data_IF_394447257956
#
_entry.id   IF_394447257956
#
_cell.length_a   1.000
_cell.length_b   1.000
_cell.length_c   1.000
_cell.angle_alpha   90.00
_cell.angle_beta   90.00
_cell.angle_gamma   90.00
#
_symmetry.space_group_name_H-M   'P 1'
#
loop_
_entity.id
_entity.type
_entity.pdbx_description
1 polymer ?
#
# COMPACT_ATOMS: atom_id res chain seq x y z
N UNK A 1 11.80 13.87 -67.89
CA UNK A 1 10.58 13.38 -68.00
C UNK A 1 10.57 13.22 -66.43
N UNK A 2 9.30 13.17 -65.93
CA UNK A 2 8.96 13.13 -64.29
C UNK A 2 8.81 11.40 -64.02
N UNK A 3 9.43 11.48 -62.76
CA UNK A 3 9.90 10.00 -62.02
C UNK A 3 7.97 9.50 -61.30
N UNK A 4 7.94 8.41 -61.60
CA UNK A 4 6.46 7.86 -61.16
C UNK A 4 6.28 7.96 -59.55
N UNK A 5 4.85 8.26 -59.05
CA UNK A 5 4.63 8.15 -58.15
C UNK A 5 4.49 7.07 -57.01
N UNK A 6 5.44 7.39 -55.85
CA UNK A 6 5.43 6.31 -55.19
C UNK A 6 4.17 6.43 -54.73
N UNK A 7 3.14 5.24 -54.45
CA UNK A 7 2.11 4.82 -53.76
C UNK A 7 2.18 5.03 -52.35
N UNK A 8 1.94 5.95 -52.13
CA UNK A 8 1.77 5.76 -50.33
C UNK A 8 0.37 4.09 -49.89
N UNK A 9 1.13 3.09 -49.66
CA UNK A 9 0.59 1.98 -48.75
C UNK A 9 1.10 1.43 -48.17
N UNK A 10 2.28 1.64 -47.38
CA UNK A 10 2.98 0.12 -46.35
C UNK A 10 2.21 0.89 -45.56
N UNK A 11 1.04 -0.10 -45.07
CA UNK A 11 0.14 -0.12 -43.90
C UNK A 11 1.26 -0.43 -43.12
N UNK A 12 1.41 0.16 -41.79
CA UNK A 12 2.50 -0.65 -40.46
C UNK A 12 1.66 -1.70 -40.16
N UNK A 13 2.01 -2.82 -40.07
CA UNK A 13 1.28 -4.23 -38.91
C UNK A 13 0.36 -3.31 -37.76
N UNK A 14 -0.68 -3.00 -38.04
CA UNK A 14 -1.39 -2.93 -36.98
C UNK A 14 -1.50 -4.25 -35.78
N UNK A 15 -0.24 -4.56 -34.87
CA UNK A 15 -0.30 -5.54 -34.27
C UNK A 15 -2.05 -5.28 -33.43
N UNK A 16 -2.80 -6.45 -33.03
CA UNK A 16 -3.96 -6.22 -32.59
C UNK A 16 -3.39 -6.52 -31.02
N UNK A 17 -3.20 -5.69 -30.59
CA UNK A 17 -2.93 -5.80 -29.13
C UNK A 17 -4.73 -6.30 -28.36
N UNK A 18 -5.46 -7.40 -29.05
CA UNK A 18 -5.92 -7.26 -28.77
C UNK A 18 -5.79 -8.62 -27.76
N UNK A 19 -5.77 -8.59 -26.53
CA UNK A 19 -6.37 -9.50 -25.91
C UNK A 19 -5.25 -10.71 -25.07
N UNK A 20 -4.32 -10.30 -24.29
CA UNK A 20 -3.51 -10.79 -23.47
C UNK A 20 -4.48 -11.28 -22.37
N UNK A 21 -4.69 -12.52 -22.69
CA UNK A 21 -5.58 -13.55 -21.63
C UNK A 21 -4.13 -14.14 -20.35
N UNK A 22 -4.46 -14.18 -19.26
CA UNK A 22 -3.87 -15.04 -18.02
C UNK A 22 -4.71 -15.48 -17.38
N UNK A 23 -4.73 -16.93 -18.01
CA UNK A 23 -5.41 -17.63 -17.12
C UNK A 23 -7.41 -17.02 -17.11
N UNK A 24 -7.66 -16.93 -16.23
CA UNK A 24 -8.67 -16.03 -16.24
C UNK A 24 -9.29 -14.31 -16.19
N UNK A 25 -7.56 -13.85 -15.80
CA UNK A 25 -7.63 -12.35 -16.06
C UNK A 25 -7.17 -11.93 -17.37
N UNK A 26 -7.44 -10.57 -17.53
CA UNK A 26 -7.36 -10.23 -18.85
C UNK A 26 -6.87 -8.50 -18.47
N UNK A 27 -5.50 -8.38 -19.45
CA UNK A 27 -4.58 -7.07 -19.45
C UNK A 27 -5.29 -5.87 -20.21
N UNK A 28 -5.27 -5.02 -19.74
CA UNK A 28 -5.98 -3.49 -20.42
C UNK A 28 -4.74 -3.11 -21.40
N UNK A 29 -4.78 -3.27 -22.82
CA UNK A 29 -4.12 -2.60 -23.77
C UNK A 29 -3.46 -0.68 -23.96
N UNK A 30 -4.65 -0.02 -23.56
CA UNK A 30 -4.60 1.12 -23.24
C UNK A 30 -3.65 1.53 -22.15
N UNK A 31 -4.16 0.96 -21.00
CA UNK A 31 -2.78 1.16 -19.99
C UNK A 31 -1.29 0.69 -20.16
N UNK A 32 -1.58 -0.67 -20.91
CA UNK A 32 -0.16 -1.48 -20.84
C UNK A 32 0.44 -0.53 -22.10
N UNK A 33 0.39 0.12 -23.01
CA UNK A 33 0.83 0.82 -23.71
C UNK A 33 1.74 1.62 -23.34
N UNK A 34 1.02 2.30 -22.11
CA UNK A 34 1.98 3.13 -21.08
C UNK A 34 2.38 3.24 -20.03
N UNK A 35 2.89 2.02 -19.95
CA UNK A 35 3.73 1.03 -19.19
C UNK A 35 2.66 0.71 -17.65
N UNK A 36 1.46 0.84 -17.56
CA UNK A 36 0.74 0.28 -16.57
C UNK A 36 -0.02 -1.17 -16.74
N UNK A 37 0.28 -1.96 -16.47
CA UNK A 37 -0.39 -3.16 -16.41
C UNK A 37 -1.30 -3.49 -15.55
N UNK A 38 -2.49 -3.81 -15.50
CA UNK A 38 -3.66 -4.09 -15.10
C UNK A 38 -4.51 -5.27 -15.18
N UNK A 39 -4.50 -6.08 -14.57
CA UNK A 39 -5.21 -7.26 -14.92
C UNK A 39 -6.65 -6.73 -14.57
N UNK A 40 -7.68 -7.88 -14.62
CA UNK A 40 -9.10 -7.78 -14.61
C UNK A 40 -9.91 -8.98 -14.65
N UNK A 41 -10.69 -9.20 -13.63
CA UNK A 41 -11.62 -10.99 -13.92
C UNK A 41 -12.35 -10.67 -15.51
N UNK A 42 -12.79 -9.72 -15.04
CA UNK A 42 -14.31 -9.38 -16.29
C UNK A 42 -13.09 -8.83 -17.73
N UNK A 43 -14.00 -9.17 -18.94
CA UNK A 43 -13.33 -9.06 -20.04
C UNK A 43 -13.83 -7.60 -20.08
N UNK A 44 -12.55 -6.51 -20.19
CA UNK A 44 -12.70 -5.17 -20.19
C UNK A 44 -13.13 -4.54 -21.63
N UNK A 45 -13.92 -3.51 -22.01
CA UNK A 45 -14.36 -3.32 -23.44
C UNK A 45 -13.24 -2.49 -24.06
N UNK A 46 -12.20 -3.09 -25.31
CA UNK A 46 -11.19 -2.43 -26.08
C UNK A 46 -10.97 -0.95 -25.63
N UNK A 47 -12.41 -0.21 -25.89
CA UNK A 47 -12.65 1.38 -25.93
C UNK A 47 -12.72 1.51 -24.68
N UNK A 48 -12.20 1.16 -23.65
CA UNK A 48 -12.36 1.93 -21.89
C UNK A 48 -10.84 2.76 -21.68
N UNK A 49 -10.57 3.84 -22.06
CA UNK A 49 -9.77 5.20 -21.88
C UNK A 49 -9.49 4.79 -20.27
N UNK A 50 -10.81 4.73 -19.53
CA UNK A 50 -10.79 4.91 -17.78
C UNK A 50 -11.02 3.37 -17.42
N UNK A 51 -10.48 3.91 -16.12
CA UNK A 51 -10.80 2.09 -15.13
C UNK A 51 -10.34 2.78 -13.67
N UNK A 52 -11.39 1.84 -12.83
CA UNK A 52 -11.99 1.98 -11.42
C UNK A 52 -11.29 1.33 -10.44
N UNK A 53 -10.64 1.62 -10.12
CA UNK A 53 -9.51 1.12 -8.57
C UNK A 53 -9.94 1.88 -7.37
N UNK A 54 -11.18 1.03 -6.58
CA UNK A 54 -11.62 1.18 -5.38
C UNK A 54 -12.41 2.64 -5.32
N UNK A 55 -13.15 3.01 -6.53
CA UNK A 55 -14.47 4.22 -6.57
C UNK A 55 -13.56 4.79 -6.67
N UNK A 56 -12.46 5.17 -7.68
CA UNK A 56 -11.79 6.33 -8.45
C UNK A 56 -11.16 5.71 -10.13
N UNK A 57 -12.11 6.01 -10.79
CA UNK A 57 -12.45 6.21 -11.85
C UNK A 57 -11.16 7.49 -12.67
N UNK A 58 -10.01 6.31 -12.73
CA UNK A 58 -8.45 6.79 -13.07
C UNK A 58 -8.79 7.16 -14.68
N UNK A 59 -8.54 7.88 -15.68
CA UNK A 59 -8.07 7.83 -16.92
C UNK A 59 -7.07 8.56 -17.21
N UNK A 60 -6.06 8.45 -18.58
CA UNK A 60 -5.08 9.18 -18.84
C UNK A 60 -6.23 10.27 -19.48
N UNK A 61 -5.05 12.01 -19.04
CA UNK A 61 -6.09 13.25 -19.55
C UNK A 61 -5.66 13.03 -20.76
N UNK A 62 -6.82 13.64 -21.23
CA UNK A 62 -7.63 13.89 -22.39
C UNK A 62 -7.52 15.47 -22.57
N UNK A 63 -6.93 16.53 -22.91
CA UNK A 63 -6.74 18.22 -22.81
C UNK A 63 -8.40 18.48 -21.58
N UNK A 64 -8.01 19.04 -20.42
CA UNK A 64 -8.71 19.06 -19.94
C UNK A 64 -8.60 19.78 -18.27
N UNK A 65 -8.62 20.94 -18.10
CA UNK A 65 -7.98 21.36 -17.03
C UNK A 65 -6.92 22.02 -16.57
N UNK A 66 -6.74 23.13 -17.67
CA UNK A 66 -5.11 23.51 -17.50
C UNK A 66 -4.74 24.59 -16.50
N UNK A 67 -5.42 25.18 -15.55
CA UNK A 67 -5.39 25.98 -14.01
C UNK A 67 -4.71 25.07 -12.85
N UNK A 68 -5.57 23.59 -13.02
CA UNK A 68 -4.96 23.08 -11.52
C UNK A 68 -3.48 22.13 -12.58
N UNK A 69 -3.51 21.24 -13.90
CA UNK A 69 -2.61 21.37 -14.32
C UNK A 69 -1.18 21.76 -14.08
N UNK A 70 -1.55 23.40 -14.30
CA UNK A 70 -0.44 24.07 -14.10
C UNK A 70 0.25 24.59 -12.84
N UNK A 71 -0.31 24.38 -11.76
CA UNK A 71 -0.18 24.32 -10.26
C UNK A 71 0.51 23.43 -10.27
N UNK A 72 0.09 21.98 -10.26
CA UNK A 72 1.08 20.88 -9.70
C UNK A 72 2.20 20.46 -10.49
N UNK A 73 1.83 20.87 -11.88
CA UNK A 73 3.18 20.64 -12.67
C UNK A 73 4.42 21.73 -11.92
N UNK A 74 3.94 22.93 -11.59
CA UNK A 74 4.87 24.15 -11.08
C UNK A 74 5.56 23.32 -10.11
N UNK A 75 4.73 22.75 -9.23
CA UNK A 75 5.07 22.02 -7.82
C UNK A 75 6.08 20.90 -8.48
N UNK A 76 5.89 19.71 -9.21
CA UNK A 76 6.46 19.08 -9.67
C UNK A 76 7.85 19.55 -10.23
N UNK A 77 7.90 20.56 -11.16
CA UNK A 77 8.91 21.43 -11.87
C UNK A 77 9.89 21.40 -11.01
N UNK A 78 9.18 22.20 -9.39
CA UNK A 78 10.01 22.76 -8.53
C UNK A 78 11.04 21.48 -7.80
N UNK A 79 10.20 20.64 -7.43
CA UNK A 79 10.51 19.73 -6.48
C UNK A 79 12.06 18.75 -7.44
N UNK A 80 12.22 19.37 -8.67
CA UNK A 80 12.90 18.12 -9.53
C UNK A 80 13.75 19.55 -10.54
N UNK A 81 13.66 21.01 -10.29
CA UNK A 81 14.49 21.40 -10.58
C UNK A 81 15.90 21.61 -10.17
N UNK A 82 16.59 21.53 -9.22
CA UNK A 82 17.60 21.31 -8.63
C UNK A 82 18.61 20.03 -9.05
N UNK A 83 17.96 19.00 -9.61
CA UNK A 83 18.66 17.69 -10.23
C UNK A 83 18.12 17.63 -11.73
N UNK A 84 17.71 18.83 -12.01
CA UNK A 84 16.79 18.35 -13.82
C UNK A 84 17.75 18.40 -15.16
N UNK A 85 18.72 17.39 -15.10
CA UNK A 85 19.25 17.51 -16.38
C UNK A 85 18.96 16.10 -17.14
N UNK A 86 18.01 15.28 -16.46
CA UNK A 86 17.42 14.01 -17.19
C UNK A 86 15.81 13.56 -16.73
N UNK A 87 15.04 14.57 -16.32
CA UNK A 87 13.58 14.31 -16.24
C UNK A 87 12.93 15.22 -17.19
N UNK A 88 12.97 14.24 -18.64
CA UNK A 88 12.01 14.93 -19.67
C UNK A 88 10.50 15.27 -19.53
N UNK A 89 9.98 15.81 -18.38
CA UNK A 89 8.86 16.34 -17.88
C UNK A 89 8.04 16.67 -18.85
N UNK A 90 7.43 15.72 -20.28
CA UNK A 90 6.99 15.78 -21.51
C UNK A 90 5.60 15.85 -21.39
N UNK A 91 5.46 17.78 -21.24
CA UNK A 91 4.36 18.46 -21.02
C UNK A 91 3.16 17.85 -21.50
N UNK A 92 3.30 17.27 -22.73
CA UNK A 92 2.56 17.18 -23.59
C UNK A 92 1.70 15.39 -24.00
N UNK A 93 2.06 14.47 -23.02
CA UNK A 93 1.57 13.15 -22.87
C UNK A 93 1.55 12.31 -21.16
N UNK A 94 0.24 12.05 -21.58
CA UNK A 94 0.20 10.96 -20.39
C UNK A 94 0.44 11.29 -19.13
N UNK A 95 -0.63 12.10 -18.04
CA UNK A 95 -0.54 11.91 -16.68
C UNK A 95 -2.30 11.55 -16.50
N UNK A 96 -2.17 10.86 -15.79
CA UNK A 96 -3.18 10.26 -15.07
C UNK A 96 -4.11 11.25 -13.90
N UNK A 97 -5.48 11.06 -14.50
CA UNK A 97 -6.35 11.76 -13.87
C UNK A 97 -7.83 11.07 -13.17
N UNK A 98 -8.33 11.26 -11.55
CA UNK A 98 -9.57 10.91 -11.53
C UNK A 98 -10.30 11.75 -11.73
N UNK A 99 -11.40 10.84 -12.82
CA UNK A 99 -12.83 12.05 -13.40
C UNK A 99 -13.62 12.35 -12.28
N UNK A 100 -13.57 11.56 -11.08
CA UNK A 100 -14.27 12.09 -9.96
C UNK A 100 -13.88 13.22 -9.09
N UNK A 101 -12.50 13.26 -8.92
CA UNK A 101 -11.58 14.39 -8.13
C UNK A 101 -10.41 14.68 -8.87
N UNK A 102 -10.93 15.68 -10.03
CA UNK A 102 -9.91 16.50 -10.88
C UNK A 102 -9.02 17.22 -10.57
N UNK A 103 -8.67 17.13 -9.16
CA UNK A 103 -7.11 17.66 -9.05
C UNK A 103 -6.31 16.83 -8.42
N UNK A 104 -7.10 15.59 -8.42
CA UNK A 104 -6.17 14.31 -8.30
C UNK A 104 -5.32 13.85 -9.71
N UNK A 105 -3.94 14.60 -9.93
CA UNK A 105 -2.97 14.54 -10.81
C UNK A 105 -1.83 13.49 -10.86
N UNK A 106 -1.79 12.09 -11.22
CA UNK A 106 -0.32 11.40 -10.87
C UNK A 106 0.39 11.89 -12.47
N UNK A 107 1.68 12.57 -12.17
CA UNK A 107 2.28 12.50 -13.40
C UNK A 107 3.75 11.42 -13.25
N UNK A 108 4.04 11.30 -14.60
CA UNK A 108 4.89 10.24 -14.38
C UNK A 108 6.71 10.91 -14.55
N UNK A 109 7.56 9.75 -13.58
CA UNK A 109 8.37 10.65 -12.86
C UNK A 109 9.27 9.26 -12.91
N UNK A 110 10.07 9.11 -14.06
CA UNK A 110 11.47 8.29 -14.43
C UNK A 110 12.44 8.54 -12.97
N UNK A 111 12.78 7.10 -12.20
CA UNK A 111 13.79 7.77 -11.20
C UNK A 111 14.98 6.91 -11.72
N UNK A 112 14.96 6.08 -12.56
CA UNK A 112 16.26 5.52 -12.96
C UNK A 112 16.20 5.42 -14.33
N UNK A 113 16.70 4.51 -15.78
CA UNK A 113 16.90 3.42 -16.62
C UNK A 113 15.87 2.59 -16.51
N UNK A 114 15.60 1.99 -15.44
CA UNK A 114 14.77 0.62 -14.90
C UNK A 114 13.73 0.86 -14.17
N UNK A 115 13.65 1.99 -13.42
CA UNK A 115 12.14 2.26 -12.59
C UNK A 115 11.67 3.74 -12.77
N UNK A 116 10.43 3.70 -12.76
CA UNK A 116 9.46 5.05 -12.81
C UNK A 116 7.87 5.12 -11.56
N UNK A 117 7.46 5.54 -11.47
CA UNK A 117 6.30 6.17 -10.95
C UNK A 117 5.50 7.33 -10.81
N UNK A 118 4.00 7.11 -10.91
CA UNK A 118 3.27 8.32 -11.25
C UNK A 118 3.20 8.80 -9.47
N UNK A 119 3.32 10.23 -9.89
CA UNK A 119 3.60 11.26 -8.60
C UNK A 119 2.26 12.07 -8.60
N UNK A 120 1.88 12.27 -7.51
CA UNK A 120 0.65 13.53 -7.48
C UNK A 120 1.08 14.37 -6.63
N UNK A 121 1.78 15.79 -6.63
CA UNK A 121 2.25 16.37 -5.78
C UNK A 121 1.21 17.33 -5.62
N UNK A 122 1.03 17.70 -4.36
CA UNK A 122 0.05 19.09 -3.33
C UNK A 122 0.71 19.56 -2.04
N UNK A 123 -0.35 20.45 -1.86
CA UNK A 123 0.59 20.88 -0.04
C UNK A 123 0.65 22.25 -0.23
N UNK A 124 1.29 23.11 0.01
CA UNK A 124 1.65 23.66 0.69
C UNK A 124 3.28 24.49 -0.83
N UNK A 125 3.07 25.90 -1.00
CA UNK A 125 4.19 26.12 -2.26
C UNK A 125 5.26 26.08 -1.36
N UNK A 126 6.65 25.74 -2.30
CA UNK A 126 8.18 24.91 -2.06
C UNK A 126 8.60 26.84 -1.80
N UNK A 127 9.39 26.93 -1.01
CA UNK A 127 10.46 28.53 -0.86
C UNK A 127 10.81 28.46 -2.12
N UNK A 128 11.47 29.99 -2.19
CA UNK A 128 12.07 29.84 -3.87
C UNK A 128 13.07 29.37 -3.74
N UNK A 129 14.16 29.08 -2.81
CA UNK A 129 15.37 28.70 -2.88
C UNK A 129 14.91 26.72 -2.19
N UNK A 130 14.37 26.17 -2.74
CA UNK A 130 13.86 24.66 -1.98
C UNK A 130 15.02 24.16 -2.92
N UNK A 131 15.99 23.27 -1.57
CA UNK A 131 17.13 22.97 -2.07
C UNK A 131 17.17 21.11 -1.54
N UNK A 132 15.80 20.81 -1.19
CA UNK A 132 15.28 19.49 -1.02
C UNK A 132 14.70 19.10 0.63
N UNK A 133 14.44 17.89 0.66
CA UNK A 133 14.08 17.69 1.72
C UNK A 133 15.66 16.85 3.11
N UNK A 134 15.10 16.74 4.52
CA UNK A 134 15.96 16.12 5.09
C UNK A 134 15.13 14.93 5.82
N UNK A 135 13.63 14.80 6.00
CA UNK A 135 12.92 13.77 6.36
C UNK A 135 11.71 13.71 5.70
N UNK A 136 11.57 12.63 5.82
CA UNK A 136 10.43 11.86 4.74
C UNK A 136 9.57 11.30 5.70
N UNK A 137 7.92 11.22 5.41
CA UNK A 137 7.30 10.05 6.14
C UNK A 137 6.15 9.38 5.55
N UNK A 138 6.51 7.98 5.62
CA UNK A 138 5.57 7.29 4.79
C UNK A 138 4.90 6.12 5.70
N UNK A 139 4.18 5.43 4.92
CA UNK A 139 3.17 4.13 6.10
C UNK A 139 2.91 3.33 4.81
N UNK A 140 2.78 1.82 5.01
CA UNK A 140 2.45 0.92 4.53
C UNK A 140 1.96 -0.28 5.01
N UNK A 141 0.95 -0.53 4.87
CA UNK A 141 0.36 -1.74 5.36
C UNK A 141 0.96 -2.99 4.20
N UNK A 142 2.14 -3.92 5.47
CA UNK A 142 2.53 -4.87 4.62
C UNK A 142 2.25 -6.52 5.19
N UNK A 143 1.28 -6.36 6.05
CA UNK A 143 0.58 -7.59 5.90
C UNK A 143 -0.29 -7.94 5.01
N UNK A 144 0.29 -9.39 3.98
CA UNK A 144 -0.73 -9.81 3.09
C UNK A 144 -1.65 -11.06 3.58
N UNK A 145 -2.02 -11.61 2.87
CA UNK A 145 -2.85 -12.78 2.89
C UNK A 145 -2.60 -13.84 3.76
N UNK A 146 -1.10 -14.18 3.73
CA UNK A 146 -0.48 -15.05 4.33
C UNK A 146 -0.72 -15.73 5.43
N UNK A 147 -1.17 -14.75 6.74
CA UNK A 147 -1.80 -14.49 7.69
C UNK A 147 -3.61 -14.97 8.04
N UNK A 148 -3.55 -15.78 8.36
CA UNK A 148 -4.76 -16.66 8.03
C UNK A 148 -5.43 -16.86 8.98
N UNK A 149 -6.98 -16.93 9.20
CA UNK A 149 -7.75 -17.75 10.68
C UNK A 149 -8.14 -19.25 10.06
N UNK A 150 -7.88 -19.89 10.30
CA UNK A 150 -9.10 -21.47 10.23
C UNK A 150 -10.15 -21.04 11.14
N UNK A 151 -11.35 -21.41 10.48
CA UNK A 151 -12.80 -21.20 11.24
C UNK A 151 -12.99 -22.65 11.92
N UNK A 152 -14.27 -22.69 12.94
CA UNK A 152 -14.61 -23.82 13.13
C UNK A 152 -15.02 -24.77 12.02
N UNK A 153 -15.48 -24.35 11.30
CA UNK A 153 -15.65 -25.15 9.78
C UNK A 153 -14.32 -25.38 8.94
N UNK A 154 -13.25 -25.24 9.55
CA UNK A 154 -12.02 -25.47 8.38
C UNK A 154 -11.82 -25.13 7.26
N UNK A 155 -12.93 -24.00 7.53
CA UNK A 155 -12.71 -22.88 6.30
C UNK A 155 -11.44 -21.96 6.20
N UNK A 156 -10.69 -21.64 5.50
CA UNK A 156 -9.78 -20.32 5.57
C UNK A 156 -9.88 -19.22 5.38
N UNK A 157 -9.62 -18.16 6.18
CA UNK A 157 -9.88 -16.50 5.87
C UNK A 157 -8.37 -15.91 6.31
N UNK A 158 -8.45 -14.83 5.27
CA UNK A 158 -7.37 -13.96 5.52
C UNK A 158 -7.77 -12.74 6.70
N UNK A 159 -6.66 -12.34 7.27
CA UNK A 159 -6.81 -12.15 8.77
C UNK A 159 -6.10 -10.20 8.30
N UNK A 160 -6.57 -9.82 7.06
CA UNK A 160 -5.80 -8.31 6.27
C UNK A 160 -7.02 -7.23 6.21
N UNK A 161 -8.47 -7.62 6.41
CA UNK A 161 -9.62 -6.97 6.45
C UNK A 161 -9.97 -6.49 7.85
N UNK A 162 -9.75 -5.26 8.28
CA UNK A 162 -10.65 -4.80 9.11
C UNK A 162 -12.19 -4.83 9.81
N UNK A 163 -12.22 -5.12 8.38
CA UNK A 163 -13.82 -5.30 8.20
C UNK A 163 -14.39 -7.17 7.83
N UNK A 164 -13.62 -7.89 8.63
CA UNK A 164 -13.65 -9.28 8.34
C UNK A 164 -14.85 -9.45 9.00
N UNK A 165 -16.14 -10.03 8.59
CA UNK A 165 -16.98 -10.63 8.93
C UNK A 165 -17.52 -12.24 9.28
N UNK A 166 -17.27 -12.92 9.86
CA UNK A 166 -17.59 -14.22 10.00
C UNK A 166 -18.76 -14.56 9.52
N UNK A 167 -18.91 -16.26 9.48
CA UNK A 167 -20.48 -16.39 9.34
C UNK A 167 -20.94 -16.95 10.14
N UNK A 168 -22.01 -16.81 10.26
CA UNK A 168 -22.74 -17.35 11.66
C UNK A 168 -22.48 -17.96 12.64
N UNK A 169 -21.63 -18.14 13.54
CA UNK A 169 -21.81 -19.24 14.55
C UNK A 169 -20.39 -19.91 13.99
N UNK A 170 -19.94 -18.92 13.02
CA UNK A 170 -17.66 -19.07 12.90
C UNK A 170 -17.32 -18.80 14.01
N UNK A 171 -16.05 -19.38 14.36
CA UNK A 171 -14.78 -18.57 14.87
C UNK A 171 -13.43 -19.01 14.21
N UNK A 172 -12.40 -18.35 14.46
CA UNK A 172 -11.30 -18.04 14.28
C UNK A 172 -10.89 -19.34 15.93
N UNK A 173 -10.91 -20.67 15.32
CA UNK A 173 -10.19 -21.76 15.77
C UNK A 173 -8.93 -21.96 15.76
N UNK A 174 -7.63 -21.38 14.84
CA UNK A 174 -6.27 -21.26 14.80
C UNK A 174 -6.11 -20.64 13.91
N UNK A 175 -4.18 -19.85 14.38
CA UNK A 175 -3.86 -19.14 13.17
C UNK A 175 -2.92 -20.10 12.27
N UNK A 176 -3.17 -19.66 11.00
CA UNK A 176 -1.83 -20.45 10.11
C UNK A 176 -1.42 -19.47 9.34
N UNK A 177 0.30 -19.33 8.88
CA UNK A 177 0.83 -18.66 8.53
C UNK A 177 1.72 -19.71 7.50
N UNK A 178 1.14 -18.87 6.10
CA UNK A 178 1.29 -19.81 4.51
C UNK A 178 3.20 -19.64 4.41
N UNK A 179 3.80 -20.41 4.38
CA UNK A 179 5.35 -20.35 3.49
C UNK A 179 5.39 -19.87 2.60
N UNK A 180 4.86 -19.46 1.86
CA UNK A 180 5.33 -19.25 0.80
C UNK A 180 5.33 -17.36 0.04
N UNK A 181 6.24 -17.14 -0.32
CA UNK A 181 6.20 -15.82 -0.48
C UNK A 181 5.36 -14.79 -1.03
N UNK A 182 4.51 -13.81 -0.05
CA UNK A 182 3.45 -13.43 -0.44
C UNK A 182 3.65 -12.37 -1.62
N UNK A 183 3.15 -12.39 -2.79
CA UNK A 183 3.54 -11.56 -4.02
C UNK A 183 3.11 -10.20 -3.76
N UNK A 184 2.14 -9.99 -2.72
CA UNK A 184 1.62 -8.25 -2.32
C UNK A 184 2.95 -7.76 -1.64
N UNK A 185 2.83 -8.46 -0.48
CA UNK A 185 4.36 -8.13 0.52
C UNK A 185 5.90 -7.82 -0.51
N UNK A 186 5.62 -8.59 -1.24
CA UNK A 186 7.13 -8.78 -2.38
C UNK A 186 7.08 -7.56 -3.24
N UNK A 187 5.72 -6.93 -3.80
CA UNK A 187 5.20 -5.81 -4.84
C UNK A 187 5.52 -4.41 -3.68
N UNK A 188 5.21 -4.60 -2.55
CA UNK A 188 5.40 -3.64 -1.55
C UNK A 188 6.35 -3.26 -1.55
N UNK A 189 7.48 -4.00 -1.14
CA UNK A 189 8.63 -3.84 -0.87
C UNK A 189 9.75 -3.40 -1.84
N UNK A 190 9.60 -4.00 -3.34
CA UNK A 190 9.81 -3.17 -4.44
C UNK A 190 9.35 -2.02 -4.84
N UNK A 191 8.12 -1.55 -4.14
CA UNK A 191 7.54 0.37 -4.07
C UNK A 191 8.29 0.42 -3.12
N UNK A 192 9.08 0.32 -1.76
CA UNK A 192 9.60 1.00 -1.17
C UNK A 192 11.32 1.51 -1.44
N UNK A 193 11.91 0.28 -2.08
CA UNK A 193 13.02 0.41 -3.21
C UNK A 193 12.75 2.17 -3.84
N UNK A 194 11.46 1.48 -4.89
CA UNK A 194 10.96 2.87 -5.71
C UNK A 194 11.22 4.07 -4.60
N UNK A 195 10.44 4.42 -3.86
CA UNK A 195 10.41 5.15 -2.87
C UNK A 195 11.61 5.73 -2.29
N UNK A 196 12.70 4.92 -2.05
CA UNK A 196 13.49 5.21 -1.41
C UNK A 196 14.97 6.02 -2.71
N UNK A 197 14.70 5.69 -4.26
CA UNK A 197 14.97 6.03 -5.24
C UNK A 197 14.25 7.50 -5.30
N UNK A 198 13.10 7.83 -4.82
CA UNK A 198 12.66 9.13 -5.12
C UNK A 198 12.87 9.98 -4.14
N UNK A 199 13.40 9.54 -2.98
CA UNK A 199 13.71 10.22 -1.40
C UNK A 199 14.97 10.71 -1.92
N UNK A 200 16.09 9.78 -2.61
CA UNK A 200 17.32 10.51 -3.18
C UNK A 200 17.51 11.25 -3.50
N UNK A 201 16.52 11.82 -4.55
CA UNK A 201 16.26 12.37 -5.95
C UNK A 201 15.74 14.18 -5.20
N UNK A 202 14.72 13.30 -3.85
CA UNK A 202 14.15 14.88 -3.46
C UNK A 202 14.89 15.39 -2.12
N UNK A 203 16.07 14.80 -1.68
CA UNK A 203 17.07 14.93 -0.63
C UNK A 203 17.74 16.20 -0.93
N UNK A 204 18.04 16.57 0.03
CA UNK A 204 18.84 17.88 0.36
C UNK A 204 20.21 17.36 -0.03
N UNK A 205 21.07 18.04 -0.68
CA UNK A 205 22.55 17.07 -1.35
C UNK A 205 23.61 16.77 -0.42
N UNK A 206 23.95 17.69 0.97
CA UNK A 206 24.44 17.14 1.80
C UNK A 206 23.91 16.56 3.24
N UNK A 207 22.87 16.02 2.64
CA UNK A 207 22.26 15.61 3.92
C UNK A 207 21.87 13.77 3.98
N UNK A 208 22.04 13.11 4.91
CA UNK A 208 21.75 12.33 5.16
C UNK A 208 20.30 12.09 5.34
N UNK A 209 19.26 11.41 4.07
CA UNK A 209 17.94 11.67 4.24
C UNK A 209 17.45 10.63 5.94
N UNK A 210 16.02 11.28 6.36
CA UNK A 210 15.24 10.65 7.41
C UNK A 210 14.19 10.04 7.12
N UNK A 211 13.76 8.48 7.33
CA UNK A 211 12.58 8.25 6.59
C UNK A 211 11.57 7.79 8.26
N UNK A 212 10.83 8.36 8.55
CA UNK A 212 9.78 8.04 9.46
C UNK A 212 8.84 6.68 8.71
N UNK A 213 8.88 5.72 8.77
CA UNK A 213 8.04 4.74 8.47
C UNK A 213 6.77 4.38 9.20
N UNK A 214 5.59 4.15 8.86
CA UNK A 214 4.73 3.60 9.62
C UNK A 214 4.79 2.28 9.33
N UNK A 215 5.22 0.86 10.38
CA UNK A 215 5.06 -0.37 10.15
C UNK A 215 3.68 -0.77 11.13
N UNK A 216 2.44 -0.80 10.53
CA UNK A 216 1.22 -0.98 11.39
C UNK A 216 0.79 -2.21 12.19
N UNK A 217 2.06 -2.94 12.93
CA UNK A 217 2.16 -3.86 13.69
C UNK A 217 1.45 -3.76 14.60
N UNK A 218 0.93 -2.63 15.60
CA UNK A 218 0.31 -2.50 16.09
C UNK A 218 -1.08 -2.20 16.16
N UNK A 219 -1.58 -1.94 15.20
CA UNK A 219 -2.53 -1.86 14.62
C UNK A 219 -3.06 -3.30 14.18
N UNK A 220 -2.58 -4.16 13.75
CA UNK A 220 -2.59 -6.25 13.73
C UNK A 220 -2.77 -6.23 15.19
N UNK A 221 -2.64 -5.65 15.91
CA UNK A 221 -2.60 -5.84 17.57
C UNK A 221 -3.69 -6.00 17.89
N UNK A 222 -3.94 -4.42 18.13
CA UNK A 222 -5.23 -3.53 18.21
C UNK A 222 -6.59 -4.79 17.32
N UNK A 223 -6.39 -4.95 16.07
CA UNK A 223 -7.53 -5.77 15.61
C UNK A 223 -7.53 -7.55 15.53
N UNK A 224 -6.73 -7.74 16.26
CA UNK A 224 -6.71 -9.14 16.89
C UNK A 224 -7.54 -9.00 18.06
N UNK A 225 -7.22 -7.76 19.12
CA UNK A 225 -7.88 -7.45 20.57
C UNK A 225 -9.43 -7.32 20.01
N UNK A 226 -9.86 -6.35 18.87
CA UNK A 226 -11.07 -6.47 18.26
C UNK A 226 -11.31 -7.67 17.93
N UNK A 227 -11.28 -8.53 17.29
CA UNK A 227 -11.82 -9.86 17.02
C UNK A 227 -11.72 -10.81 18.75
N UNK A 228 -11.00 -10.54 19.82
CA UNK A 228 -11.10 -11.23 20.64
C UNK A 228 -12.41 -10.72 21.70
N UNK A 229 -12.50 -9.43 21.61
CA UNK A 229 -13.46 -8.46 22.27
C UNK A 229 -15.30 -8.91 21.62
N UNK A 230 -15.29 -9.19 20.13
CA UNK A 230 -16.23 -9.00 19.51
C UNK A 230 -16.34 -11.13 19.72
N UNK A 231 -15.05 -11.80 20.43
CA UNK A 231 -15.77 -13.40 20.63
C UNK A 231 -15.47 -14.01 19.00
N UNK A 232 -14.76 -13.52 18.56
CA UNK A 232 -14.43 -14.71 17.06
C UNK A 232 -13.81 -15.43 16.97
N UNK A 233 -12.66 -14.77 18.47
CA UNK A 233 -11.35 -15.69 18.26
C UNK A 233 -11.48 -15.99 19.87
N UNK A 234 -10.62 -17.06 21.01
CA UNK A 234 -10.08 -16.82 22.06
C UNK A 234 -9.42 -16.49 22.07
N UNK A 235 -8.93 -16.24 23.30
CA UNK A 235 -7.54 -15.56 24.24
C UNK A 235 -5.98 -16.67 23.66
N UNK A 236 -6.34 -17.83 23.63
CA UNK A 236 -5.33 -18.49 22.99
C UNK A 236 -5.04 -18.38 21.42
N UNK A 237 -5.79 -18.43 21.19
CA UNK A 237 -6.24 -18.02 19.55
C UNK A 237 -5.64 -16.51 19.01
N UNK A 238 -5.85 -15.14 19.96
CA UNK A 238 -5.15 -14.61 20.19
C UNK A 238 -3.54 -14.44 20.43
N UNK A 239 -3.15 -15.00 21.07
CA UNK A 239 -1.99 -15.37 21.46
C UNK A 239 -0.77 -15.97 20.59
N UNK A 240 -1.45 -16.36 19.81
CA UNK A 240 -0.92 -17.46 18.58
C UNK A 240 -0.70 -16.09 17.22
N UNK A 241 -2.03 -15.28 17.60
CA UNK A 241 -2.34 -14.28 16.45
C UNK A 241 -0.73 -13.28 16.40
N UNK A 242 -1.10 -12.71 18.08
CA UNK A 242 0.19 -11.85 18.30
C UNK A 242 1.51 -11.94 18.19
N UNK A 243 2.16 -13.53 18.37
CA UNK A 243 3.25 -13.48 18.12
C UNK A 243 3.50 -14.07 16.27
N UNK A 244 3.05 -14.83 15.38
CA UNK A 244 2.85 -14.30 14.10
C UNK A 244 2.69 -12.78 13.52
N UNK A 245 2.20 -12.24 13.95
CA UNK A 245 2.19 -10.77 13.50
C UNK A 245 3.52 -10.13 14.19
N UNK A 246 4.33 -10.41 15.38
CA UNK A 246 5.58 -9.86 15.70
C UNK A 246 6.65 -10.63 14.81
N UNK A 247 6.39 -11.66 14.68
CA UNK A 247 7.57 -12.14 13.96
C UNK A 247 7.39 -11.49 12.06
N UNK A 248 6.54 -11.66 11.89
CA UNK A 248 6.00 -10.85 10.44
C UNK A 248 7.00 -9.24 10.60
N UNK A 249 6.38 -8.79 11.96
CA UNK A 249 6.95 -7.34 12.02
C UNK A 249 8.39 -7.11 11.77
N UNK A 250 8.90 -8.29 12.63
CA UNK A 250 10.77 -8.11 12.26
C UNK A 250 11.32 -8.55 11.29
N UNK A 251 10.54 -9.74 10.28
CA UNK A 251 10.87 -9.64 9.51
C UNK A 251 11.06 -8.55 8.30
N UNK A 252 9.45 -8.00 8.06
CA UNK A 252 9.11 -6.73 7.90
C UNK A 252 10.30 -5.35 8.17
N UNK A 253 10.45 -5.52 9.46
CA UNK A 253 11.66 -4.01 9.51
C UNK A 253 12.82 -4.73 9.12
N UNK A 254 13.63 -5.48 9.02
CA UNK A 254 14.78 -6.25 8.42
C UNK A 254 14.83 -5.84 7.09
N UNK A 255 13.76 -6.22 6.26
CA UNK A 255 14.02 -6.40 5.05
C UNK A 255 13.61 -4.54 4.31
N UNK A 256 13.34 -3.67 5.21
CA UNK A 256 12.58 -2.02 4.71
C UNK A 256 14.17 -1.85 4.85
N UNK A 257 14.71 -1.89 6.38
CA UNK A 257 16.04 -1.54 6.76
C UNK A 257 17.32 -2.05 6.06
N UNK A 258 17.07 -2.92 5.54
CA UNK A 258 18.59 -3.55 4.44
C UNK A 258 17.59 -2.63 2.93
N UNK A 259 17.07 -2.19 2.73
CA UNK A 259 16.61 -1.65 2.08
C UNK A 259 17.18 -0.06 1.80
N UNK A 260 16.51 0.30 2.86
CA UNK A 260 16.84 1.69 3.29
C UNK A 260 18.16 2.50 3.13
N UNK A 261 19.31 1.09 3.38
CA UNK A 261 20.69 1.04 3.88
C UNK A 261 21.42 0.93 2.70
N UNK A 262 20.91 0.20 1.80
CA UNK A 262 21.27 0.42 0.13
C UNK A 262 21.07 1.32 -0.57
N UNK A 263 20.68 2.55 0.09
CA UNK A 263 20.60 3.98 -0.68
C UNK A 263 20.80 5.15 0.42
N UNK A 264 21.71 4.03 1.64
CA UNK A 264 21.72 5.38 2.72
C UNK A 264 21.24 6.00 3.46
N UNK A 265 19.54 5.85 3.37
CA UNK A 265 18.68 6.24 4.03
C UNK A 265 18.69 5.99 5.49
N UNK A 266 18.42 6.77 6.73
CA UNK A 266 17.85 6.45 7.58
C UNK A 266 17.12 6.02 8.10
N UNK A 267 16.14 4.79 8.39
CA UNK A 267 14.77 4.42 8.17
C UNK A 267 14.68 4.58 9.99
N UNK A 268 13.41 4.65 10.49
CA UNK A 268 12.74 4.58 11.76
C UNK A 268 11.57 4.56 11.79
N UNK A 269 11.54 3.33 12.67
CA UNK A 269 9.60 2.67 12.06
C UNK A 269 9.33 3.33 13.43
N UNK A 270 8.17 4.20 13.62
CA UNK A 270 7.08 4.91 14.22
C UNK A 270 5.49 4.64 14.19
N UNK A 271 5.16 4.21 15.04
CA UNK A 271 3.49 4.21 15.69
C UNK A 271 3.18 5.55 16.48
N UNK A 272 2.01 6.20 16.07
CA UNK A 272 0.90 6.87 16.69
C UNK A 272 0.41 5.97 17.97
N UNK A 273 1.14 4.27 17.74
CA UNK A 273 0.20 3.25 19.22
C UNK A 273 1.63 3.21 19.85
N UNK A 274 2.44 3.61 20.01
CA UNK A 274 3.73 3.45 20.94
C UNK A 274 3.09 3.85 22.50
N UNK A 275 3.17 2.64 23.26
CA UNK A 275 3.34 2.60 24.31
C UNK A 275 1.88 2.23 24.72
N UNK A 276 1.12 1.82 24.05
CA UNK A 276 0.20 0.95 24.07
C UNK A 276 0.75 -0.73 24.53
N UNK A 277 1.63 -1.25 23.78
CA UNK A 277 2.38 -2.51 23.74
C UNK A 277 3.67 -2.18 23.63
N UNK A 278 4.94 -2.96 24.34
CA UNK A 278 6.55 -2.99 23.89
C UNK A 278 6.47 -2.46 22.80
N UNK A 279 7.70 -1.55 22.69
CA UNK A 279 7.99 -0.80 21.44
C UNK A 279 8.69 -2.08 20.69
N UNK A 280 9.45 -3.09 21.65
CA UNK A 280 9.83 -4.52 21.22
C UNK A 280 9.20 -5.38 20.35
N UNK A 281 8.73 -5.69 19.53
CA UNK A 281 8.04 -7.03 18.63
C UNK A 281 8.77 -8.22 19.08
N UNK A 282 10.18 -7.96 19.35
CA UNK A 282 10.75 -9.40 19.99
C UNK A 282 10.60 -10.04 21.06
N UNK A 283 9.96 -9.26 21.54
CA UNK A 283 8.86 -9.95 22.91
C UNK A 283 7.77 -10.37 22.74
N UNK A 284 7.18 -11.29 22.19
CA UNK A 284 5.68 -11.53 22.11
C UNK A 284 4.73 -11.62 22.79
N UNK A 285 5.50 -12.56 23.86
CA UNK A 285 4.91 -12.84 25.85
C UNK A 285 4.49 -11.39 26.24
N UNK A 286 5.37 -10.50 26.32
CA UNK A 286 5.36 -9.21 27.33
C UNK A 286 3.84 -8.40 26.06
N UNK A 287 4.08 -8.53 24.84
CA UNK A 287 3.05 -8.13 24.34
C UNK A 287 1.65 -8.57 24.36
N UNK A 288 1.60 -9.89 24.31
CA UNK A 288 0.45 -10.69 24.68
C UNK A 288 -0.44 -10.29 25.92
N UNK A 289 0.85 -9.95 27.22
CA UNK A 289 0.55 -9.88 28.30
C UNK A 289 -0.36 -8.50 28.61
N UNK A 290 0.33 -7.49 27.96
CA UNK A 290 -0.47 -6.11 27.73
C UNK A 290 -1.79 -6.45 27.47
N UNK A 291 -1.49 -6.92 25.56
CA UNK A 291 -3.33 -7.22 25.01
C UNK A 291 -4.19 -7.53 26.38
N UNK A 292 -3.86 -8.76 26.71
CA UNK A 292 -4.55 -9.55 27.53
C UNK A 292 -4.73 -8.08 28.98
N UNK A 293 -4.26 -7.58 29.61
CA UNK A 293 -4.45 -6.77 30.54
C UNK A 293 -5.51 -5.75 30.08
N UNK A 294 -5.46 -5.60 28.85
CA UNK A 294 -6.78 -4.64 28.39
C UNK A 294 -8.14 -5.38 28.17
N UNK A 295 -8.03 -6.67 27.73
CA UNK A 295 -8.94 -7.55 27.73
C UNK A 295 -9.87 -7.83 28.75
N UNK A 296 -9.12 -8.23 29.74
CA UNK A 296 -9.38 -8.67 31.14
C UNK A 296 -10.23 -7.54 31.96
N UNK A 297 -10.25 -5.94 31.60
CA UNK A 297 -11.38 -5.29 32.03
C UNK A 297 -12.59 -5.00 31.57
N UNK A 298 -12.27 -5.44 30.06
CA UNK A 298 -13.84 -5.55 29.42
C UNK A 298 -13.92 -6.45 27.98
N UNK A 299 -14.51 -6.99 27.60
CA UNK A 299 -15.09 -7.77 25.73
C UNK A 299 -15.61 -6.71 25.14
N UNK A 300 -16.11 -5.68 26.11
CA UNK A 300 -16.69 -4.57 25.39
C UNK A 300 -16.04 -3.53 24.65
N UNK A 301 -16.06 -3.45 23.24
CA UNK A 301 -15.11 -3.11 22.68
C UNK A 301 -14.92 -1.14 22.79
N UNK A 302 -16.29 -0.71 22.87
CA UNK A 302 -15.96 0.85 23.84
C UNK A 302 -15.06 1.16 24.98
N UNK A 303 -15.50 -0.33 25.89
CA UNK A 303 -14.44 -0.08 26.91
C UNK A 303 -13.06 -0.34 26.48
N UNK A 304 -12.43 -1.31 25.66
CA UNK A 304 -11.16 -1.47 25.91
C UNK A 304 -10.40 -0.22 25.11
N UNK A 305 -11.44 0.62 23.94
CA UNK A 305 -11.02 1.29 22.81
C UNK A 305 -10.55 2.79 24.05
N UNK A 306 -11.76 2.65 24.85
CA UNK A 306 -11.36 4.00 26.19
C UNK A 306 -10.00 3.59 26.63
N UNK A 307 -10.07 2.62 27.61
CA UNK A 307 -8.69 2.18 28.35
C UNK A 307 -7.58 2.59 27.11
N UNK A 308 -7.79 1.68 26.18
CA UNK A 308 -6.12 2.26 25.29
C UNK A 308 -6.10 3.83 25.11
N UNK A 309 -7.09 5.10 24.75
CA UNK A 309 -7.07 6.51 24.50
C UNK A 309 -6.37 6.70 25.79
N UNK A 310 -6.81 6.43 26.98
CA UNK A 310 -6.53 6.46 28.44
C UNK A 310 -5.12 6.43 28.70
N UNK A 311 -4.43 5.71 27.81
CA UNK A 311 -3.09 5.26 28.22
C UNK A 311 -2.18 5.75 27.28
N UNK A 312 -2.73 5.67 25.77
CA UNK A 312 -2.11 6.94 25.07
C UNK A 312 -1.87 8.13 24.95
N UNK A 313 -2.90 8.93 26.03
CA UNK A 313 -2.79 10.57 26.28
C UNK A 313 -2.03 10.32 27.57
N UNK A 314 -2.23 9.01 28.61
CA UNK A 314 -0.70 9.60 29.60
C UNK A 314 0.28 8.82 29.56
N UNK A 315 0.62 7.58 28.27
CA UNK A 315 2.00 7.12 28.70
C UNK A 315 2.78 7.47 27.44
N UNK A 316 2.31 7.45 26.16
CA UNK A 316 2.74 7.72 24.31
C UNK A 316 3.32 9.24 24.71
N UNK A 317 4.67 8.73 24.14
CA UNK A 317 5.35 10.25 23.97
C UNK A 317 4.84 11.22 22.81
N UNK A 318 3.28 10.82 22.01
CA UNK A 318 2.50 11.48 21.37
C UNK A 318 1.40 11.88 22.14
N UNK A 319 1.15 11.87 23.41
CA UNK A 319 -0.10 12.19 24.35
C UNK A 319 -0.52 13.24 23.97
N UNK A 320 0.03 14.60 23.73
CA UNK A 320 -0.69 15.88 23.98
C UNK A 320 -1.30 15.82 21.80
N UNK A 321 -0.65 14.89 21.33
CA UNK A 321 -1.25 15.14 20.24
C UNK A 321 -2.35 13.92 20.36
N UNK A 322 -2.54 12.91 21.17
CA UNK A 322 -3.95 12.10 21.48
C UNK A 322 -4.96 13.06 22.04
N UNK A 323 -4.28 13.66 22.85
CA UNK A 323 -5.48 14.93 23.26
C UNK A 323 -5.98 16.07 22.55
N UNK A 324 -5.02 16.36 22.02
CA UNK A 324 -5.77 17.49 21.01
C UNK A 324 -6.78 16.78 19.97
N UNK A 325 -6.22 15.47 19.65
CA UNK A 325 -7.43 15.28 18.55
C UNK A 325 -8.92 14.74 19.06
N UNK A 326 -8.73 13.80 20.06
CA UNK A 326 -9.67 14.57 20.95
C UNK A 326 -10.60 15.60 20.69
N UNK A 327 -9.79 16.83 21.45
CA UNK A 327 -10.21 18.07 21.09
C UNK A 327 -11.42 18.38 20.10
N UNK A 328 -10.16 18.03 18.97
CA UNK A 328 -10.62 18.45 17.58
C UNK A 328 -12.35 17.80 17.22
N UNK A 329 -12.35 16.56 17.98
CA UNK A 329 -12.93 15.74 17.67
C UNK A 329 -14.60 15.46 18.64
N UNK A 330 -14.34 16.45 19.83
CA UNK A 330 -15.34 16.09 20.82
C UNK A 330 -16.91 16.97 20.35
N UNK A 331 -16.98 17.44 19.26
CA UNK A 331 -18.65 17.94 18.81
C UNK A 331 -18.88 16.24 17.88
N UNK A 332 -18.20 15.19 17.95
CA UNK A 332 -18.55 14.37 16.74
C UNK A 332 -18.33 12.92 17.79
N UNK A 333 -18.48 12.64 19.26
CA UNK A 333 -18.07 11.45 19.85
C UNK A 333 -18.32 10.42 19.82
N UNK A 334 -18.98 9.88 18.36
CA UNK A 334 -18.62 9.26 17.53
C UNK A 334 -17.18 8.37 16.78
N UNK A 335 -16.35 9.48 17.08
CA UNK A 335 -15.31 8.84 16.90
C UNK A 335 -14.10 7.80 17.58
N UNK A 336 -14.49 7.65 18.59
CA UNK A 336 -13.63 6.73 19.54
C UNK A 336 -14.42 5.43 20.59
N UNK A 337 -15.16 5.23 19.30
CA UNK A 337 -16.06 4.09 20.03
C UNK A 337 -15.74 2.72 19.27
N UNK A 338 -15.13 2.56 18.67
CA UNK A 338 -14.54 1.22 18.03
C UNK A 338 -12.82 1.30 17.77
N UNK A 339 -12.37 -0.08 17.75
CA UNK A 339 -11.00 0.17 17.38
C UNK A 339 -10.54 0.81 15.88
N UNK A 340 -11.71 0.34 14.70
CA UNK A 340 -11.62 1.36 13.12
C UNK A 340 -11.57 2.76 13.20
N UNK A 341 -12.15 3.53 14.43
CA UNK A 341 -12.06 4.99 14.65
C UNK A 341 -10.49 4.97 15.17
N UNK A 342 -10.16 4.69 16.24
CA UNK A 342 -8.95 4.68 16.76
C UNK A 342 -7.93 4.56 15.81
N UNK A 343 -7.73 3.97 15.17
CA UNK A 343 -6.46 3.42 13.87
C UNK A 343 -6.85 4.54 12.75
N UNK A 344 -8.08 5.13 12.83
CA UNK A 344 -8.27 5.93 11.54
C UNK A 344 -7.60 7.50 12.39
N UNK A 345 -7.77 7.57 13.33
CA UNK A 345 -7.75 8.64 14.33
C UNK A 345 -5.80 8.53 14.38
N UNK A 346 -5.06 7.61 14.58
CA UNK A 346 -4.02 7.54 15.03
C UNK A 346 -3.41 7.35 13.82
N UNK A 347 -3.68 6.73 12.77
CA UNK A 347 -2.89 7.02 11.55
C UNK A 347 -2.70 8.55 10.95
N UNK A 348 -3.21 9.35 11.09
CA UNK A 348 -3.39 10.98 11.10
C UNK A 348 -2.52 11.48 12.06
N UNK A 349 -1.65 10.88 13.22
CA UNK A 349 -0.75 11.43 13.88
C UNK A 349 0.51 11.40 13.70
N UNK A 350 0.33 9.77 12.74
CA UNK A 350 1.98 9.86 12.09
C UNK A 350 2.13 11.26 10.98
N UNK A 351 2.03 11.79 10.52
CA UNK A 351 2.33 13.05 10.09
C UNK A 351 2.24 13.87 11.03
N UNK A 352 1.29 14.61 11.96
CA UNK A 352 1.32 15.44 13.29
C UNK A 352 2.78 15.14 14.11
N UNK A 353 2.87 13.98 14.71
CA UNK A 353 4.03 13.75 15.64
C UNK A 353 5.49 13.74 14.98
N UNK A 354 5.96 13.78 13.70
CA UNK A 354 7.13 14.46 12.48
C UNK A 354 6.94 15.89 12.38
N UNK A 355 5.70 16.45 12.69
CA UNK A 355 6.03 17.88 12.25
C UNK A 355 6.16 18.63 13.30
N UNK A 356 5.58 18.25 14.93
CA UNK A 356 6.38 18.73 16.03
C UNK A 356 7.86 18.43 16.32
N UNK A 357 8.36 17.13 15.87
CA UNK A 357 9.45 17.01 15.71
C UNK A 357 10.64 17.94 14.88
N UNK A 358 10.32 18.33 13.75
CA UNK A 358 10.86 19.07 12.43
C UNK A 358 11.34 20.33 13.09
N UNK A 359 11.36 20.82 13.87
CA UNK A 359 11.57 22.33 14.47
C UNK A 359 11.79 22.98 13.30
N UNK A 360 10.39 23.39 12.45
CA UNK A 360 10.29 24.16 11.38
C UNK A 360 11.17 23.34 9.84
N UNK A 361 11.74 22.52 10.03
CA UNK A 361 12.20 21.79 8.56
C UNK A 361 11.19 21.61 8.11
N UNK A 362 11.27 21.54 6.10
CA UNK A 362 10.41 20.73 5.22
C UNK A 362 10.13 19.19 5.81
N UNK A 363 9.17 18.98 5.44
CA UNK A 363 8.64 17.44 5.42
C UNK A 363 8.38 17.01 4.39
N UNK A 364 8.88 16.09 3.91
CA UNK A 364 7.57 15.96 2.31
C UNK A 364 6.96 14.11 2.76
N UNK A 365 6.00 13.99 2.79
CA UNK A 365 4.83 12.80 2.83
C UNK A 365 4.90 12.07 1.80
N UNK A 366 5.27 11.19 1.91
CA UNK A 366 5.38 9.75 0.67
C UNK A 366 4.04 8.73 1.01
N UNK A 367 3.09 8.56 0.52
CA UNK A 367 2.28 8.28 0.60
C UNK A 367 1.55 7.47 -0.47
N UNK A 368 1.72 5.76 -0.77
CA UNK A 368 0.27 5.28 -1.50
C UNK A 368 -0.40 5.84 -1.59
N UNK A 369 -1.82 5.09 -2.75
CA UNK A 369 -2.70 6.58 -2.93
C UNK A 369 -3.93 5.48 -2.15
N UNK A 370 -3.74 4.46 -1.18
CA UNK A 370 -4.82 3.61 -0.87
C UNK A 370 -4.29 3.84 0.67
N UNK A 371 -3.12 4.64 0.84
CA UNK A 371 -2.88 5.96 2.60
C UNK A 371 -3.17 6.85 1.81
N UNK A 372 -3.82 7.52 0.91
CA UNK A 372 -3.91 9.58 0.79
C UNK A 372 -4.59 9.85 1.97
N UNK A 373 -5.82 9.14 2.45
CA UNK A 373 -6.49 9.33 3.28
C UNK A 373 -5.94 9.61 4.64
N UNK A 374 -4.66 9.52 5.24
CA UNK A 374 -3.62 9.94 6.07
C UNK A 374 -3.38 11.39 5.61
N UNK A 375 -3.39 11.70 4.58
CA UNK A 375 -2.74 13.34 4.42
C UNK A 375 -3.58 14.17 4.14
N UNK A 376 -5.08 13.61 4.15
CA UNK A 376 -5.87 14.43 3.52
C UNK A 376 -7.16 14.37 4.83
N UNK A 377 -7.09 13.64 5.79
CA UNK A 377 -7.02 14.08 7.41
C UNK A 377 -6.22 14.71 8.27
N UNK A 378 -4.88 14.58 8.34
CA UNK A 378 -4.01 15.50 8.32
C UNK A 378 -3.99 16.86 7.89
N UNK A 379 -4.11 17.19 6.64
CA UNK A 379 -4.38 18.38 6.22
C UNK A 379 -5.60 19.24 6.68
N UNK A 380 -6.78 18.50 6.98
CA UNK A 380 -8.09 18.96 7.90
C UNK A 380 -7.42 19.56 8.88
N UNK A 381 -6.91 18.28 10.05
CA UNK A 381 -6.85 18.60 11.32
C UNK A 381 -5.57 19.48 11.54
N UNK A 382 -5.00 20.07 10.56
CA UNK A 382 -4.02 20.85 10.76
C UNK A 382 -4.68 22.22 10.88
N UNK A 383 -5.58 22.51 9.94
CA UNK A 383 -6.24 23.74 9.91
C UNK A 383 -7.03 24.03 11.48
N UNK A 384 -7.58 22.85 12.43
CA UNK A 384 -8.29 22.79 13.12
C UNK A 384 -7.26 23.08 14.40
N UNK A 385 -6.00 23.52 13.96
CA UNK A 385 -4.99 23.22 15.46
C UNK A 385 -4.17 21.75 15.48
N UNK A 386 -4.68 20.72 15.02
CA UNK A 386 -3.46 19.79 15.73
C UNK A 386 -2.10 20.17 15.47
N UNK A 387 -1.63 20.45 14.48
CA UNK A 387 -0.21 20.84 14.17
C UNK A 387 0.05 21.77 13.16
N UNK A 388 1.14 22.67 13.20
CA UNK A 388 1.58 22.91 11.59
C UNK A 388 1.52 22.53 10.63
N UNK A 389 0.91 22.88 9.58
CA UNK A 389 1.32 22.60 8.13
C UNK A 389 2.03 22.91 7.48
N UNK A 390 2.59 24.65 7.91
CA UNK A 390 3.27 25.46 6.58
C UNK A 390 4.44 25.11 6.43
N UNK A 391 5.15 23.54 6.50
CA UNK A 391 6.54 23.44 5.81
C UNK A 391 6.18 21.57 5.39
N UNK A 392 4.70 21.29 4.94
CA UNK A 392 4.85 19.95 4.25
C UNK A 392 4.29 20.07 2.99
N UNK A 393 5.03 19.06 2.17
CA UNK A 393 4.47 19.06 1.06
C UNK A 393 4.35 17.15 0.85
N UNK A 394 2.99 17.16 0.61
CA UNK A 394 2.45 16.12 -0.01
C UNK A 394 2.43 15.70 -1.35
N UNK A 395 3.31 14.12 -1.25
CA UNK A 395 3.67 13.33 -2.50
C UNK A 395 2.59 12.21 -2.57
N UNK A 396 1.60 11.98 -3.10
CA UNK A 396 0.63 10.66 -3.21
C UNK A 396 1.21 10.00 -4.54
N UNK A 397 1.67 8.82 -3.96
CA UNK A 397 2.00 7.91 -5.27
C UNK A 397 1.21 6.87 -5.88
N UNK A 398 0.92 6.52 -6.51
CA UNK A 398 -0.11 5.74 -7.47
C UNK A 398 0.64 4.47 -7.15
N UNK A 399 -0.55 3.70 -6.80
CA UNK A 399 -0.28 2.24 -6.54
C UNK A 399 0.23 1.18 -7.41
N UNK A 400 1.36 0.31 -6.92
CA UNK A 400 1.01 -0.76 -8.03
C UNK A 400 -0.33 -1.75 -7.80
N UNK A 401 -0.20 -2.18 -6.43
CA UNK A 401 -1.15 -3.24 -6.15
C UNK A 401 -2.06 -2.54 -5.25
N UNK A 402 -3.44 -3.41 -5.46
CA UNK A 402 -4.45 -2.77 -4.09
C UNK A 402 -5.13 -3.73 -3.48
N UNK A 403 -5.43 -5.01 -4.40
CA UNK A 403 -5.20 -6.44 -3.57
C UNK A 403 -4.82 -8.14 -4.36
N UNK A 404 -4.01 -8.72 -3.36
CA UNK A 404 -4.71 -9.83 -3.88
C UNK A 404 -4.84 -11.10 -3.00
N UNK A 405 -5.70 -11.36 -2.60
CA UNK A 405 -6.51 -12.77 -1.68
C UNK A 405 -7.36 -13.64 -2.98
N UNK A 406 -7.18 -15.36 -2.02
CA UNK A 406 -8.25 -15.92 -2.76
C UNK A 406 -9.66 -15.63 -2.58
N UNK A 407 -10.10 -14.65 -1.22
CA UNK A 407 -10.97 -14.79 -0.61
C UNK A 407 -11.59 -12.92 -1.05
N UNK A 408 -11.10 -12.51 -1.38
CA UNK A 408 -11.66 -10.96 -2.12
C UNK A 408 -10.77 -11.13 -3.34
N UNK A 409 -11.94 -10.71 -4.50
CA UNK A 409 -11.47 -10.12 -5.89
C UNK A 409 -10.68 -9.37 -5.92
N UNK A 410 -9.83 -9.94 -6.00
CA UNK A 410 -8.31 -8.68 -6.00
C UNK A 410 -7.64 -8.52 -7.14
N UNK A 411 -7.68 -6.95 -7.43
CA UNK A 411 -7.33 -6.53 -9.16
C UNK A 411 -5.76 -6.19 -8.80
N UNK A 412 -4.91 -7.18 -9.62
CA UNK A 412 -3.95 -6.27 -9.69
C UNK A 412 -3.28 -5.88 -10.92
N UNK A 413 -2.69 -4.69 -9.91
CA UNK A 413 -1.87 -3.65 -10.57
C UNK A 413 -0.50 -3.75 -10.54
N UNK A 414 0.03 -3.31 -11.64
CA UNK A 414 1.60 -3.14 -11.84
C UNK A 414 2.33 -1.74 -12.69
N UNK A 415 3.23 -1.29 -11.84
CA UNK A 415 3.39 0.36 -12.66
C UNK A 415 4.81 0.39 -13.03
N UNK A 416 5.57 0.43 -14.48
CA UNK A 416 6.32 0.21 -14.33
C UNK A 416 6.59 1.24 -15.73
N UNK A 417 7.08 3.07 -14.98
CA UNK A 417 7.62 3.77 -15.61
C UNK A 417 8.64 3.95 -15.85
N UNK A 418 9.07 3.45 -17.19
CA UNK A 418 10.49 3.48 -17.74
C UNK A 418 10.19 3.30 -19.30
N UNK A 419 10.58 4.59 -19.76
CA UNK A 419 10.28 4.91 -21.21
C UNK A 419 11.30 3.96 -22.30
N UNK A 420 12.67 3.95 -21.70
CA UNK A 420 13.48 3.01 -21.99
C UNK A 420 13.11 1.43 -22.39
N UNK A 421 12.38 1.09 -20.94
CA UNK A 421 11.86 -0.33 -21.17
C UNK A 421 10.39 -0.09 -21.60
N UNK A 422 9.89 0.71 -22.25
CA UNK A 422 8.74 0.68 -22.84
C UNK A 422 9.02 0.64 -24.32
N UNK A 423 9.93 1.47 -24.58
CA UNK A 423 10.46 1.28 -25.94
C UNK A 423 11.27 -0.22 -26.13
N UNK A 424 11.81 -0.98 -25.90
CA UNK A 424 12.40 -2.21 -25.42
C UNK A 424 11.26 -3.25 -25.66
N UNK A 425 10.05 -3.15 -24.39
CA UNK A 425 9.03 -3.90 -24.76
C UNK A 425 8.10 -3.25 -25.65
N UNK A 426 7.87 -2.79 -26.40
CA UNK A 426 6.99 -2.32 -27.82
C UNK A 426 7.99 -3.18 -28.90
N UNK A 427 9.35 -3.79 -28.52
CA UNK A 427 9.69 -4.41 -29.95
C UNK A 427 9.04 -6.17 -29.67
N UNK A 428 8.68 -6.86 -30.60
CA UNK A 428 7.98 -7.91 -30.73
C UNK A 428 8.80 -9.05 -29.38
N UNK A 429 8.00 -9.17 -28.93
CA UNK A 429 7.90 -10.22 -27.71
C UNK A 429 8.82 -9.44 -26.30
N UNK A 430 8.94 -7.93 -26.30
CA UNK A 430 9.71 -7.85 -25.38
C UNK A 430 8.68 -7.10 -24.28
N UNK A 431 7.12 -6.88 -24.65
CA UNK A 431 6.61 -6.69 -23.60
C UNK A 431 5.22 -8.08 -22.84
N UNK A 432 5.53 -9.18 -23.62
CA UNK A 432 4.94 -10.37 -23.33
C UNK A 432 6.27 -11.13 -22.31
N UNK A 433 7.51 -10.75 -22.31
CA UNK A 433 8.27 -11.50 -21.45
C UNK A 433 8.94 -10.39 -20.47
N UNK A 434 8.30 -9.14 -19.99
CA UNK A 434 8.38 -8.49 -19.00
C UNK A 434 7.31 -8.38 -18.39
N UNK A 435 6.27 -8.49 -19.22
CA UNK A 435 4.89 -8.85 -18.45
C UNK A 435 4.63 -10.17 -17.55
N UNK A 436 5.47 -11.28 -18.07
CA UNK A 436 5.93 -12.73 -18.01
C UNK A 436 6.98 -12.22 -17.11
N UNK A 437 8.08 -11.64 -16.83
CA UNK A 437 9.15 -11.60 -15.77
C UNK A 437 7.99 -11.29 -14.22
N UNK A 438 7.17 -10.29 -14.48
CA UNK A 438 6.34 -8.89 -14.09
C UNK A 438 5.49 -10.23 -12.96
N UNK A 439 4.95 -10.92 -13.67
CA UNK A 439 3.86 -11.80 -13.51
C UNK A 439 4.60 -12.72 -12.57
N UNK A 440 6.01 -13.49 -13.23
CA UNK A 440 6.57 -14.36 -12.43
C UNK A 440 6.32 -14.29 -10.79
N UNK A 441 7.17 -12.92 -10.65
CA UNK A 441 7.10 -12.62 -9.47
C UNK A 441 5.71 -13.08 -8.44
N UNK A 442 4.76 -13.22 -9.59
CA UNK A 442 3.40 -13.96 -8.54
C UNK A 442 2.75 -15.04 -8.61
N UNK A 443 3.53 -15.72 -10.16
CA UNK A 443 3.06 -17.09 -10.62
C UNK A 443 4.07 -18.59 -9.73
N UNK A 444 4.76 -17.82 -8.72
CA UNK A 444 5.17 -19.22 -7.92
C UNK A 444 4.24 -20.44 -7.26
N UNK A 445 3.03 -19.85 -7.47
CA UNK A 445 2.18 -20.70 -6.97
C UNK A 445 1.73 -22.35 -7.99
N UNK A 446 2.75 -22.59 -8.60
CA UNK A 446 1.78 -23.62 -9.34
C UNK A 446 2.94 -25.04 -9.63
N UNK A 447 3.67 -25.14 -8.79
CA UNK A 447 4.86 -26.32 -8.77
C UNK A 447 5.17 -27.06 -7.36
N UNK A 448 3.74 -26.75 -6.37
CA UNK A 448 3.97 -28.21 -5.20
C UNK A 448 3.75 -29.27 -6.31
N UNK A 449 4.74 -29.98 -6.58
CA UNK A 449 4.52 -31.47 -7.05
C UNK A 449 3.93 -32.07 -5.66
N UNK A 450 2.72 -32.84 -6.37
CA UNK A 450 1.78 -33.17 -5.27
C UNK A 450 2.70 -34.69 -4.88
N UNK A 451 2.84 -35.00 -3.30
CA UNK A 451 3.75 -36.37 -3.38
C UNK A 451 2.96 -37.26 -4.47
N UNK A 452 3.50 -37.99 -5.20
CA UNK A 452 3.27 -39.01 -5.87
C UNK A 452 2.95 -40.27 -4.82
N UNK A 453 2.15 -40.10 -3.77
CA UNK A 453 2.16 -41.41 -2.49
C UNK A 453 0.63 -40.93 -2.55
N UNK A 454 -0.67 -41.58 -3.06
CA UNK A 454 -1.82 -41.88 -2.63
C UNK A 454 -2.87 -42.27 -3.56
N UNK A 455 -2.71 -43.74 -4.32
CA UNK A 455 -3.40 -44.37 -4.89
C UNK A 455 -4.38 -45.00 -4.06
N UNK A 456 -6.20 -44.40 -3.99
CA UNK A 456 -6.56 -45.73 -3.81
C UNK A 456 -6.57 -46.98 -3.76
N UNK A 457 -6.34 -47.71 -3.18
CA UNK A 457 -6.15 -48.92 -3.47
C UNK A 457 -8.10 -49.32 -3.89
N UNK A 458 -8.19 -50.41 -5.00
CA UNK A 458 -9.02 -50.45 -5.89
C UNK A 458 -9.59 -52.07 -4.47
N UNK A 459 -11.48 -51.56 -4.78
CA UNK A 459 -11.62 -52.41 -3.81
C UNK A 459 -12.19 -53.96 -4.41
N UNK A 460 -11.48 -55.24 -4.13
CA UNK A 460 -11.30 -56.25 -3.73
C UNK A 460 -12.18 -56.94 -3.46
N UNK A 461 -12.60 -58.07 -3.79
CA UNK A 461 -14.48 -58.41 -3.70
C UNK A 461 -14.89 -59.32 -2.45
N UNK A 462 -16.03 -59.44 -2.50
CA UNK A 462 -17.29 -59.75 -1.58
C UNK A 462 -16.85 -61.50 -1.48
N UNK A 463 -17.13 -62.15 -0.47
CA UNK A 463 -16.92 -63.39 0.33
C UNK A 463 -18.31 -63.38 1.15
N UNK A 464 -19.02 -63.67 1.06
CA UNK A 464 -20.51 -64.68 1.86
C UNK A 464 -20.18 -65.26 2.56
N UNK A 465 -20.61 -64.84 3.92
CA UNK A 465 -20.54 -66.36 4.39
C UNK A 465 -22.28 -66.65 4.92
N UNK A 466 -22.62 -67.74 4.55
CA UNK A 466 -23.99 -68.36 5.00
C UNK A 466 -23.48 -70.11 4.57
N UNK A 467 -24.09 -71.28 5.38
CA UNK A 467 -24.99 -71.02 7.15
C UNK A 467 -23.99 -70.72 8.31
#
# INVERSE_FOLDING_TARGET
MPLPALSTTEKTPAIALNELLFGSLWLNPYFFARGLVVLHQDAVSTDTTALDLHGRDLQFASETNKKALKKNQVLLQQLFATKLSSININASADFIINRARRDEQFFPVALSDEAGTYVYPWGQKLPKNFQGFNHFVTAGCMFGGNLQGVLSSGVHCALINHDLVLPQDESIVAIIERAEANPFELALFAEFAKNCQLIMRLNHSNDVPKVSYHLPYQDYILFGMKLCAQGMLTQEVLTTFIDKVCVKAAHHHARLQELATQYGIKLTLTSPFAGLFSADFTNPDLITQQAQSFLAQSYDETVLVKSCLDKLIKHNVYGALWQKAQDIDKPKLSNFNDVEALLRVGNTLVIAAQTLMASHKPICTLYPLTEKQIQLNFASWAKKGLASAANITHLTLLDPVITYTPTTAGLLFYCACSLNRLAQSLGQDGLMRQASKNLSLFAHTSSAKTPDSLKPSSPGPYHDPSP
#
